data_IF_260184599932
#
_entry.id   IF_260184599932
#
_cell.length_a   1.000
_cell.length_b   1.000
_cell.length_c   1.000
_cell.angle_alpha   90.00
_cell.angle_beta   90.00
_cell.angle_gamma   90.00
#
_symmetry.space_group_name_H-M   'P 1'
#
loop_
_entity.id
_entity.type
_entity.pdbx_description
1 polymer ?
#
# COMPACT_ATOMS: atom_id res chain seq x y z
N UNK A 1 16.99 9.90 23.80
CA UNK A 1 17.37 9.03 25.06
C UNK A 1 16.26 7.61 24.45
N UNK A 2 15.30 7.62 23.42
CA UNK A 2 14.50 6.09 23.54
C UNK A 2 15.38 5.27 22.15
N UNK A 3 16.43 6.33 21.55
CA UNK A 3 17.34 5.19 20.47
C UNK A 3 18.39 4.14 21.79
N UNK A 4 19.01 5.23 22.52
CA UNK A 4 19.84 4.71 23.50
C UNK A 4 19.68 3.20 24.17
N UNK A 5 18.21 3.67 24.41
CA UNK A 5 17.66 2.63 25.58
C UNK A 5 17.10 1.29 24.54
N UNK A 6 17.06 1.50 23.33
CA UNK A 6 17.06 0.30 22.67
C UNK A 6 17.79 -0.18 21.91
N UNK A 7 18.98 0.48 22.02
CA UNK A 7 20.76 -0.15 21.49
C UNK A 7 21.39 -1.16 22.90
N UNK A 8 20.84 -0.29 24.39
CA UNK A 8 20.95 -1.17 25.62
C UNK A 8 20.57 -2.93 25.68
N UNK A 9 19.17 -2.87 24.95
CA UNK A 9 17.97 -3.58 25.09
C UNK A 9 18.62 -4.53 24.07
N UNK A 10 18.74 -4.46 23.13
CA UNK A 10 19.05 -5.28 22.17
C UNK A 10 20.18 -6.30 22.04
N UNK A 11 21.24 -5.48 22.92
CA UNK A 11 22.78 -5.79 23.41
C UNK A 11 22.70 -6.90 24.83
N UNK A 12 21.54 -6.63 25.84
CA UNK A 12 21.22 -7.53 26.40
C UNK A 12 20.52 -9.17 26.09
N UNK A 13 19.90 -9.07 24.82
CA UNK A 13 18.93 -10.06 24.50
C UNK A 13 19.89 -11.31 23.60
N UNK A 14 21.58 -10.84 23.45
CA UNK A 14 21.61 -11.85 22.51
C UNK A 14 22.78 -12.19 23.51
N UNK A 15 23.07 -12.55 24.54
CA UNK A 15 23.90 -13.06 25.32
C UNK A 15 23.46 -14.30 25.94
N UNK A 16 23.43 -15.26 25.44
CA UNK A 16 23.24 -16.40 26.41
C UNK A 16 23.86 -16.68 27.57
N UNK A 17 23.37 -16.53 28.96
CA UNK A 17 23.72 -16.36 30.25
C UNK A 17 24.90 -17.61 30.34
N UNK A 18 26.24 -17.33 29.71
CA UNK A 18 27.59 -17.98 29.48
C UNK A 18 27.40 -18.36 31.74
N UNK A 19 27.57 -19.76 31.66
CA UNK A 19 27.73 -20.62 32.64
C UNK A 19 28.33 -19.80 33.79
N UNK A 20 28.72 -19.78 35.11
CA UNK A 20 29.66 -19.33 36.07
C UNK A 20 31.11 -19.49 35.72
N UNK A 21 31.17 -21.02 35.25
CA UNK A 21 32.36 -21.86 35.08
C UNK A 21 32.93 -21.05 33.69
N UNK A 22 32.60 -20.72 32.43
CA UNK A 22 33.25 -20.57 31.44
C UNK A 22 33.30 -18.93 31.82
N UNK A 23 32.59 -18.53 32.72
CA UNK A 23 33.40 -17.14 32.47
C UNK A 23 34.83 -17.06 33.67
N UNK A 24 34.98 -17.78 34.51
CA UNK A 24 35.94 -18.34 34.89
C UNK A 24 37.41 -18.73 34.02
N UNK A 25 36.63 -19.55 33.39
CA UNK A 25 37.58 -20.32 32.42
C UNK A 25 37.97 -19.36 31.70
N UNK A 26 37.05 -18.52 30.39
CA UNK A 26 37.10 -16.87 30.17
C UNK A 26 38.46 -16.24 30.67
N UNK A 27 38.16 -15.80 32.06
CA UNK A 27 39.07 -14.99 32.97
C UNK A 27 40.43 -15.69 33.12
N UNK A 28 40.33 -16.55 33.10
CA UNK A 28 41.84 -17.88 32.96
C UNK A 28 42.61 -17.41 31.69
N UNK A 29 42.42 -17.44 30.66
CA UNK A 29 42.59 -17.60 29.07
C UNK A 29 42.84 -15.97 28.72
N UNK A 30 42.42 -14.97 29.51
CA UNK A 30 42.06 -12.90 29.41
C UNK A 30 43.42 -13.36 30.55
N UNK A 31 43.89 -13.66 31.42
CA UNK A 31 45.02 -13.59 32.46
C UNK A 31 46.50 -14.18 31.67
N UNK A 32 46.27 -15.51 31.32
CA UNK A 32 46.90 -15.78 30.37
C UNK A 32 47.29 -15.10 28.56
N UNK A 33 46.31 -14.69 27.95
CA UNK A 33 46.34 -13.70 27.68
C UNK A 33 47.88 -12.49 27.44
N UNK A 34 47.88 -12.08 28.80
CA UNK A 34 48.57 -11.42 29.17
C UNK A 34 50.78 -11.51 29.55
N UNK A 35 50.52 -12.99 29.63
CA UNK A 35 51.58 -13.59 29.47
C UNK A 35 51.76 -14.32 28.36
N UNK A 36 51.61 -14.38 27.79
CA UNK A 36 51.57 -14.60 26.55
C UNK A 36 52.74 -14.39 25.14
N UNK A 37 53.75 -14.93 25.61
CA UNK A 37 54.75 -14.27 24.16
C UNK A 37 54.67 -13.53 23.22
N UNK A 38 54.60 -12.42 22.72
CA UNK A 38 54.80 -11.55 21.45
C UNK A 38 54.82 -12.53 19.98
N UNK A 39 55.45 -13.44 20.16
CA UNK A 39 55.63 -14.42 19.05
C UNK A 39 54.44 -15.24 18.77
N UNK A 40 53.47 -15.48 19.18
CA UNK A 40 52.20 -16.40 19.30
C UNK A 40 50.61 -15.76 18.49
N UNK A 41 51.23 -14.54 19.59
CA UNK A 41 49.83 -13.55 19.27
C UNK A 41 50.12 -13.22 17.43
N UNK A 42 51.35 -12.86 17.14
CA UNK A 42 51.66 -12.68 15.74
C UNK A 42 51.91 -13.81 14.61
N UNK A 43 51.90 -15.03 15.28
CA UNK A 43 51.37 -16.61 14.80
C UNK A 43 50.30 -16.16 14.15
N UNK A 44 49.28 -16.19 15.44
CA UNK A 44 47.77 -16.24 14.98
C UNK A 44 47.52 -15.09 14.36
N UNK A 45 47.49 -13.84 14.65
CA UNK A 45 47.60 -12.87 13.24
C UNK A 45 47.83 -13.48 12.18
N UNK A 46 49.04 -13.88 11.87
CA UNK A 46 49.62 -14.64 10.21
C UNK A 46 48.94 -15.63 9.56
N UNK A 47 48.43 -16.37 10.46
CA UNK A 47 47.42 -17.43 10.25
C UNK A 47 45.99 -17.17 9.91
N UNK A 48 45.82 -16.39 10.46
CA UNK A 48 44.06 -15.37 10.41
C UNK A 48 44.47 -14.35 9.01
N UNK A 49 45.45 -14.44 8.57
CA UNK A 49 45.72 -13.60 7.36
C UNK A 49 46.07 -14.56 6.32
N UNK A 50 46.39 -15.46 6.68
CA UNK A 50 46.97 -16.88 5.42
C UNK A 50 45.39 -17.36 5.18
N UNK A 51 44.79 -17.32 6.55
CA UNK A 51 43.29 -17.94 6.15
C UNK A 51 42.26 -17.14 5.14
N UNK A 52 42.42 -15.89 5.47
CA UNK A 52 41.43 -15.04 5.01
C UNK A 52 42.15 -14.39 3.69
N UNK A 53 43.15 -14.76 2.96
CA UNK A 53 43.63 -14.60 2.02
C UNK A 53 43.59 -16.39 1.49
N UNK A 54 43.77 -17.26 1.78
CA UNK A 54 43.33 -18.41 0.75
C UNK A 54 41.63 -18.41 0.45
N UNK A 55 41.05 -18.14 1.58
CA UNK A 55 39.10 -17.73 1.58
C UNK A 55 39.34 -17.12 0.19
N UNK A 56 39.85 -15.67 0.52
CA UNK A 56 39.50 -14.72 -0.66
C UNK A 56 39.88 -15.21 -2.09
N UNK A 57 41.12 -15.96 -2.60
CA UNK A 57 41.60 -16.72 -3.29
C UNK A 57 40.70 -17.39 -3.85
N UNK A 58 39.76 -18.27 -3.05
CA UNK A 58 39.22 -19.43 -3.65
C UNK A 58 38.08 -18.46 -4.18
N UNK A 59 37.25 -17.93 -3.52
CA UNK A 59 36.46 -17.26 -3.50
C UNK A 59 36.89 -16.13 -5.10
N UNK A 60 37.41 -15.63 -5.69
CA UNK A 60 37.82 -15.09 -6.83
C UNK A 60 38.31 -15.86 -7.66
N UNK A 61 38.87 -17.25 -7.41
CA UNK A 61 38.71 -18.27 -8.54
C UNK A 61 37.32 -18.78 -9.21
N UNK A 62 36.28 -19.08 -7.66
CA UNK A 62 34.87 -18.86 -8.14
C UNK A 62 34.38 -17.87 -8.76
N UNK A 63 34.62 -16.81 -8.89
CA UNK A 63 34.36 -15.91 -9.40
C UNK A 63 34.90 -15.16 -10.65
N UNK A 64 36.24 -15.97 -11.12
CA UNK A 64 36.71 -15.68 -12.11
C UNK A 64 36.71 -16.79 -12.93
N UNK A 65 35.84 -17.75 -12.84
CA UNK A 65 35.58 -18.87 -13.73
C UNK A 65 34.18 -18.73 -14.50
N UNK A 66 35.08 -17.44 -15.19
CA UNK A 66 34.58 -17.20 -16.93
C UNK A 66 34.83 -17.46 -18.16
N UNK A 67 35.22 -19.00 -17.84
CA UNK A 67 35.39 -19.91 -19.03
C UNK A 67 33.66 -20.13 -19.09
N UNK A 68 32.53 -19.80 -19.53
CA UNK A 68 31.64 -19.95 -19.99
C UNK A 68 30.92 -21.76 -19.85
N UNK A 69 32.22 -22.40 -20.78
CA UNK A 69 31.84 -23.76 -20.55
C UNK A 69 32.03 -24.76 -19.01
N UNK A 70 33.10 -24.03 -18.03
CA UNK A 70 33.41 -24.89 -17.14
C UNK A 70 32.43 -24.49 -15.53
N UNK A 71 31.78 -23.35 -15.70
CA UNK A 71 30.78 -22.92 -14.67
C UNK A 71 29.47 -24.03 -15.42
N UNK A 72 29.05 -23.64 -16.55
CA UNK A 72 28.04 -25.19 -17.12
C UNK A 72 28.16 -25.93 -16.51
N UNK A 73 29.57 -26.74 -16.51
CA UNK A 73 29.50 -28.20 -16.19
C UNK A 73 29.51 -28.45 -15.37
N UNK A 74 30.10 -27.66 -14.19
CA UNK A 74 29.83 -27.96 -12.73
C UNK A 74 28.08 -27.54 -12.34
N UNK A 75 27.42 -26.59 -12.96
CA UNK A 75 26.06 -26.61 -12.47
C UNK A 75 25.59 -27.73 -13.22
N UNK A 76 25.61 -28.17 -14.26
CA UNK A 76 25.33 -29.26 -14.69
C UNK A 76 25.36 -30.61 -13.48
N UNK A 77 26.72 -30.61 -13.02
CA UNK A 77 27.08 -32.00 -12.37
C UNK A 77 26.32 -31.49 -11.32
N UNK A 78 26.46 -30.74 -10.74
CA UNK A 78 25.41 -30.62 -9.22
C UNK A 78 24.22 -30.41 -9.22
N UNK A 79 23.61 -29.95 -10.69
CA UNK A 79 22.01 -30.57 -10.62
C UNK A 79 21.55 -31.88 -10.84
N UNK A 80 22.54 -32.70 -11.91
CA UNK A 80 22.71 -34.04 -11.68
C UNK A 80 22.83 -35.53 -10.73
N UNK A 81 23.96 -34.92 -9.89
CA UNK A 81 24.18 -35.39 -8.24
C UNK A 81 22.25 -35.24 -7.33
N UNK A 82 22.30 -33.79 -7.27
CA UNK A 82 20.78 -33.62 -6.81
C UNK A 82 19.96 -34.61 -7.36
N UNK A 83 19.40 -34.66 -8.33
CA UNK A 83 19.00 -35.36 -8.89
C UNK A 83 19.07 -36.83 -9.01
N UNK A 84 20.32 -37.38 -8.74
CA UNK A 84 20.00 -38.71 -8.65
C UNK A 84 20.49 -38.96 -7.28
N UNK A 85 20.75 -37.98 -6.34
CA UNK A 85 20.19 -38.49 -4.74
C UNK A 85 18.82 -38.14 -4.30
N UNK A 86 17.68 -37.35 -5.19
CA UNK A 86 16.82 -37.00 -4.69
C UNK A 86 16.13 -38.26 -5.16
N UNK A 87 15.79 -38.60 -6.47
CA UNK A 87 15.17 -39.52 -7.54
C UNK A 87 15.34 -41.25 -6.64
N UNK A 88 16.86 -41.30 -6.00
CA UNK A 88 17.17 -42.45 -5.56
C UNK A 88 16.43 -42.53 -4.11
N UNK A 89 16.65 -41.36 -3.18
CA UNK A 89 16.16 -41.35 -2.14
C UNK A 89 14.54 -41.37 -1.97
N UNK A 90 13.50 -40.90 -3.33
CA UNK A 90 12.61 -40.88 -3.05
C UNK A 90 11.72 -42.32 -3.15
N UNK A 91 12.93 -42.97 -4.33
CA UNK A 91 12.40 -44.45 -4.63
C UNK A 91 12.56 -45.73 -3.67
N UNK A 92 13.62 -45.10 -2.65
CA UNK A 92 14.11 -46.14 -1.48
C UNK A 92 13.52 -46.20 0.00
N UNK A 93 12.38 -44.71 -0.19
CA UNK A 93 11.38 -44.83 0.87
C UNK A 93 10.59 -45.19 0.71
N UNK A 94 9.87 -45.41 -0.67
CA UNK A 94 8.54 -45.55 -1.19
C UNK A 94 9.00 -47.33 -1.18
N UNK A 95 8.77 -47.89 -0.35
CA UNK A 95 8.68 -49.01 -0.16
C UNK A 95 6.87 -49.60 -0.81
N UNK A 96 7.63 -51.33 -1.57
CA UNK A 96 6.23 -51.87 -2.29
C UNK A 96 4.83 -52.05 -1.24
N UNK A 97 5.11 -50.97 -0.04
CA UNK A 97 3.62 -50.96 0.47
C UNK A 97 2.39 -50.44 0.24
N UNK A 98 1.84 -50.21 -0.23
CA UNK A 98 0.40 -49.84 -0.64
C UNK A 98 -0.11 -48.70 0.08
N UNK A 99 -0.27 -49.45 1.62
CA UNK A 99 -0.54 -48.81 3.08
C UNK A 99 0.14 -47.27 3.12
N UNK A 100 1.30 -47.14 2.93
CA UNK A 100 2.25 -46.20 3.40
C UNK A 100 2.47 -45.07 2.35
N UNK A 101 1.88 -45.65 1.35
CA UNK A 101 2.09 -44.61 -0.32
C UNK A 101 0.18 -44.18 0.03
N UNK A 102 -0.91 -44.91 0.17
CA UNK A 102 -1.87 -44.17 0.79
C UNK A 102 -2.33 -43.27 1.72
N UNK A 103 -1.53 -43.37 3.05
CA UNK A 103 -1.11 -42.57 3.85
C UNK A 103 -0.59 -41.20 3.64
N UNK A 104 0.19 -41.24 3.15
CA UNK A 104 1.62 -40.41 2.24
C UNK A 104 0.00 -39.56 1.22
N UNK A 105 -0.24 -39.66 0.95
CA UNK A 105 -1.16 -38.93 -0.27
C UNK A 105 -2.58 -38.65 0.67
N UNK A 106 -2.98 -39.56 1.60
CA UNK A 106 -4.08 -38.71 2.50
C UNK A 106 -3.91 -37.30 3.20
N UNK A 107 -2.15 -37.35 3.51
CA UNK A 107 -1.75 -36.12 4.24
C UNK A 107 -1.44 -35.19 2.81
N UNK A 108 -1.19 -35.57 1.60
CA UNK A 108 -1.08 -34.46 1.05
C UNK A 108 -2.18 -33.70 0.03
N UNK A 109 -3.53 -34.34 0.44
CA UNK A 109 -5.00 -33.91 -0.14
C UNK A 109 -5.34 -33.11 1.17
N UNK A 110 -5.07 -33.73 2.76
CA UNK A 110 -5.11 -32.59 3.39
C UNK A 110 -4.49 -31.49 3.61
N UNK A 111 -2.87 -31.19 3.14
CA UNK A 111 -2.72 -30.17 3.14
C UNK A 111 -2.74 -29.25 2.21
N UNK A 112 -3.42 -29.88 0.55
CA UNK A 112 -4.38 -29.31 -0.09
C UNK A 112 -5.22 -28.69 -0.28
N UNK A 113 -6.10 -29.13 1.09
CA UNK A 113 -7.38 -28.40 0.94
C UNK A 113 -7.29 -27.52 2.30
N UNK A 114 -6.47 -27.55 3.18
CA UNK A 114 -6.08 -26.53 3.99
C UNK A 114 -5.27 -25.50 3.47
N UNK A 115 -4.67 -25.12 2.08
CA UNK A 115 -3.81 -24.70 1.51
C UNK A 115 -4.51 -23.64 0.53
N UNK A 116 -5.93 -24.55 -0.29
CA UNK A 116 -6.95 -24.01 -0.60
C UNK A 116 -7.89 -23.02 0.43
N UNK A 117 -8.09 -23.47 1.45
CA UNK A 117 -9.15 -22.86 2.20
C UNK A 117 -8.52 -21.40 2.81
N UNK A 118 -6.73 -21.14 3.10
CA UNK A 118 -6.23 -20.31 3.79
C UNK A 118 -6.38 -19.65 2.14
N UNK A 119 -6.30 -19.37 0.92
CA UNK A 119 -6.09 -19.05 -0.12
C UNK A 119 -7.43 -18.35 -0.32
N UNK A 120 -8.81 -18.98 0.07
CA UNK A 120 -10.28 -18.57 -0.63
C UNK A 120 -10.64 -17.35 0.95
N UNK A 121 -9.65 -17.56 2.36
CA UNK A 121 -9.56 -16.81 3.17
C UNK A 121 -8.73 -14.97 2.88
N UNK A 122 -7.71 -15.68 2.23
CA UNK A 122 -6.95 -14.51 2.28
C UNK A 122 -7.49 -13.68 0.86
N UNK A 123 -8.20 -14.19 -0.09
CA UNK A 123 -8.29 -13.15 -1.17
C UNK A 123 -10.16 -13.00 -0.78
N UNK A 124 -11.12 -13.24 0.28
CA UNK A 124 -11.75 -12.59 0.70
C UNK A 124 -11.89 -11.37 1.81
N UNK A 125 -10.28 -11.44 2.65
CA UNK A 125 -10.04 -10.52 3.71
C UNK A 125 -9.04 -9.19 2.49
N UNK A 126 -8.17 -9.87 1.63
CA UNK A 126 -8.02 -8.72 0.56
C UNK A 126 -9.17 -7.94 -0.11
N UNK A 127 -10.75 -8.78 -0.46
CA UNK A 127 -11.48 -8.27 -1.18
C UNK A 127 -12.56 -7.08 -0.28
N UNK A 128 -12.67 -7.20 1.39
CA UNK A 128 -12.91 -6.62 2.40
C UNK A 128 -12.34 -5.69 2.44
N UNK A 129 -10.79 -5.74 2.90
CA UNK A 129 -9.99 -4.43 2.87
C UNK A 129 -10.18 -3.20 1.37
N UNK A 130 -10.05 -3.90 0.18
CA UNK A 130 -10.25 -3.23 -0.84
C UNK A 130 -11.75 -1.86 -0.90
N UNK A 131 -12.91 -3.26 -0.49
CA UNK A 131 -14.03 -2.58 -0.32
C UNK A 131 -14.41 -1.44 0.97
N UNK A 132 -13.56 -1.12 1.98
CA UNK A 132 -13.52 -0.75 2.98
C UNK A 132 -12.76 0.39 2.29
N UNK A 133 -11.53 0.41 1.83
CA UNK A 133 -11.01 1.70 1.43
C UNK A 133 -12.02 2.23 0.09
N UNK A 134 -12.22 1.69 -0.65
CA UNK A 134 -13.39 2.50 -1.62
C UNK A 134 -14.31 2.95 -0.81
N UNK A 135 -15.18 2.39 0.42
CA UNK A 135 -16.27 3.30 1.10
C UNK A 135 -15.59 4.45 1.32
N UNK A 136 -14.25 4.13 2.66
CA UNK A 136 -14.16 5.47 3.20
C UNK A 136 -13.56 6.68 1.44
N UNK A 137 -13.32 6.08 0.46
CA UNK A 137 -12.89 7.14 -0.22
C UNK A 137 -14.22 7.55 -1.11
N UNK A 138 -15.12 6.90 -1.20
CA UNK A 138 -16.83 7.38 -1.51
C UNK A 138 -17.26 8.22 -0.75
N UNK A 139 -17.42 8.05 0.68
CA UNK A 139 -17.91 9.19 1.49
C UNK A 139 -16.99 10.05 1.58
N UNK A 140 -15.47 10.04 1.65
CA UNK A 140 -14.95 11.98 1.66
C UNK A 140 -15.45 12.30 0.22
N UNK A 141 -16.26 11.75 -0.73
CA UNK A 141 -16.52 12.15 -2.12
C UNK A 141 -18.11 12.61 -2.14
N UNK A 142 -18.58 11.95 -0.93
CA UNK A 142 -19.70 11.58 -0.97
C UNK A 142 -20.74 13.22 0.22
N UNK A 143 -19.68 13.93 0.78
CA UNK A 143 -19.46 15.34 1.05
C UNK A 143 -20.42 16.33 0.14
N UNK A 144 -21.74 16.91 0.97
CA UNK A 144 -22.51 17.69 0.26
C UNK A 144 -21.93 19.17 -0.83
N UNK A 145 -20.53 19.41 -0.74
CA UNK A 145 -19.96 19.98 -1.28
C UNK A 145 -20.28 19.95 -2.99
N UNK A 146 -20.43 21.37 -3.26
CA UNK A 146 -20.64 21.67 -4.68
C UNK A 146 -19.75 22.83 -5.08
N UNK A 147 -19.36 22.36 -6.19
CA UNK A 147 -18.17 23.72 -6.52
C UNK A 147 -19.35 24.11 -7.44
N UNK A 148 -18.26 25.98 -7.57
CA UNK A 148 -19.94 26.87 -8.18
C UNK A 148 -19.39 26.85 -9.75
N UNK A 149 -20.50 26.30 -10.69
CA UNK A 149 -20.24 26.26 -12.00
C UNK A 149 -19.72 27.65 -12.82
N UNK A 150 -19.95 28.38 -12.04
CA UNK A 150 -19.59 29.70 -12.36
C UNK A 150 -17.77 30.08 -12.49
N UNK A 151 -17.39 29.85 -11.37
CA UNK A 151 -16.10 30.35 -11.33
C UNK A 151 -15.47 28.76 -11.51
N UNK A 152 -15.88 27.84 -11.41
CA UNK A 152 -15.01 26.75 -10.87
C UNK A 152 -13.83 26.33 -10.62
N UNK A 153 -14.02 27.04 -9.14
CA UNK A 153 -12.60 27.44 -8.10
C UNK A 153 -13.14 26.96 -6.78
N UNK A 154 -14.34 27.40 -6.14
CA UNK A 154 -15.51 27.74 -5.19
C UNK A 154 -15.77 26.96 -4.63
N UNK A 155 -16.66 25.94 -3.62
CA UNK A 155 -17.26 25.62 -3.13
C UNK A 155 -18.19 26.22 -2.80
N UNK A 156 -20.03 26.15 -2.91
CA UNK A 156 -21.12 26.75 -2.99
C UNK A 156 -21.46 26.65 -1.28
N UNK A 157 -21.71 27.91 -0.38
CA UNK A 157 -22.04 28.10 0.92
C UNK A 157 -23.19 27.95 0.55
N UNK A 158 -23.91 27.56 1.86
CA UNK A 158 -25.10 27.67 2.45
C UNK A 158 -25.60 28.60 3.36
N UNK A 159 -26.07 29.70 3.11
CA UNK A 159 -26.81 30.71 4.48
C UNK A 159 -27.88 30.40 4.53
N UNK A 160 -28.92 30.29 5.75
CA UNK A 160 -30.17 30.66 6.45
C UNK A 160 -30.14 31.26 7.25
N UNK A 161 -30.54 32.39 6.85
CA UNK A 161 -30.89 33.80 7.33
C UNK A 161 -32.34 34.09 8.38
N UNK A 162 -31.93 33.88 9.57
CA UNK A 162 -33.65 34.40 10.39
C UNK A 162 -33.33 35.53 10.51
N UNK A 163 -34.52 36.03 9.66
CA UNK A 163 -34.22 37.59 10.25
C UNK A 163 -35.48 37.82 11.20
N UNK A 164 -35.37 38.68 12.04
CA UNK A 164 -36.51 39.20 13.16
C UNK A 164 -37.43 39.83 12.06
N UNK A 165 -39.10 39.36 12.44
CA UNK A 165 -40.29 40.04 12.63
C UNK A 165 -40.65 39.88 11.09
N UNK A 166 -40.75 38.95 10.12
CA UNK A 166 -41.94 38.42 9.21
C UNK A 166 -41.76 37.09 8.76
N UNK A 167 -42.99 36.11 9.13
CA UNK A 167 -42.48 34.72 8.59
C UNK A 167 -42.03 34.78 7.07
N UNK A 168 -40.21 34.55 6.98
CA UNK A 168 -40.15 33.39 5.90
C UNK A 168 -38.07 32.99 5.92
N UNK A 169 -38.11 31.50 6.48
CA UNK A 169 -36.83 30.97 6.20
C UNK A 169 -36.17 31.66 4.91
N UNK A 170 -35.36 32.05 4.60
CA UNK A 170 -34.98 32.18 3.06
C UNK A 170 -33.49 31.67 3.50
N UNK A 171 -33.43 30.59 2.65
CA UNK A 171 -32.49 29.78 1.99
C UNK A 171 -31.69 30.28 1.05
N UNK A 172 -30.17 30.37 1.27
CA UNK A 172 -29.42 31.18 -0.24
C UNK A 172 -28.07 30.65 -0.10
N UNK A 173 -28.26 30.17 -1.18
CA UNK A 173 -26.48 29.84 -1.47
C UNK A 173 -25.52 31.08 -2.31
N UNK A 174 -24.32 30.69 -1.81
CA UNK A 174 -23.90 31.64 -2.13
C UNK A 174 -22.25 31.30 -2.54
N UNK A 175 -21.85 32.15 -3.15
CA UNK A 175 -20.00 32.11 -3.67
C UNK A 175 -19.43 33.20 -3.79
N UNK A 176 -18.02 33.04 -2.67
CA UNK A 176 -17.13 34.34 -3.34
C UNK A 176 -17.20 34.70 -4.49
N UNK A 177 -17.44 34.43 -5.55
CA UNK A 177 -17.01 34.77 -6.65
C UNK A 177 -18.60 35.83 -7.45
N UNK A 178 -19.59 35.86 -6.49
CA UNK A 178 -20.68 37.20 -6.59
C UNK A 178 -21.89 35.95 -6.85
N UNK A 179 -21.87 35.31 -7.35
CA UNK A 179 -23.03 33.92 -7.26
C UNK A 179 -23.96 34.13 -5.90
N UNK A 180 -25.38 33.93 -6.13
CA UNK A 180 -26.21 33.92 -4.90
C UNK A 180 -27.54 33.72 -5.49
N UNK A 181 -27.96 32.58 -4.95
CA UNK A 181 -28.97 31.70 -5.25
C UNK A 181 -30.51 32.01 -4.25
N UNK A 182 -31.40 32.87 -4.27
CA UNK A 182 -32.41 32.33 -2.70
C UNK A 182 -33.60 31.72 -3.31
N UNK A 183 -34.05 31.06 -1.89
CA UNK A 183 -35.22 30.18 -2.27
C UNK A 183 -34.81 28.19 -2.51
N UNK A 184 -33.37 28.58 -2.69
CA UNK A 184 -32.78 27.31 -3.06
C UNK A 184 -32.22 26.17 -2.48
N UNK A 185 -31.98 25.22 -2.09
CA UNK A 185 -31.01 24.59 -1.01
C UNK A 185 -30.00 23.99 -1.74
N UNK A 186 -28.52 24.42 -0.93
CA UNK A 186 -27.76 23.44 -2.00
C UNK A 186 -27.66 22.09 -2.19
N UNK A 187 -28.17 21.38 -1.74
CA UNK A 187 -28.76 20.13 -2.43
C UNK A 187 -29.65 20.02 -3.76
N UNK A 188 -30.81 21.09 -3.71
CA UNK A 188 -31.48 20.89 -4.87
C UNK A 188 -30.68 21.52 -6.03
N UNK A 189 -29.62 22.72 -6.15
CA UNK A 189 -28.41 22.91 -6.76
C UNK A 189 -27.67 21.61 -7.06
N UNK A 190 -27.51 21.01 -6.31
CA UNK A 190 -26.51 19.69 -6.58
C UNK A 190 -27.35 18.84 -7.50
N UNK A 191 -28.40 18.10 -7.09
CA UNK A 191 -29.44 17.24 -7.85
C UNK A 191 -29.66 17.70 -9.11
N UNK A 192 -30.56 19.13 -9.35
CA UNK A 192 -30.57 19.72 -10.85
C UNK A 192 -29.00 20.06 -11.71
N UNK A 193 -28.15 20.28 -10.97
CA UNK A 193 -26.56 20.28 -11.46
C UNK A 193 -26.48 18.96 -12.30
N UNK A 194 -26.62 17.68 -11.30
CA UNK A 194 -25.77 16.27 -11.54
C UNK A 194 -26.96 15.81 -12.48
N UNK A 195 -28.19 15.98 -12.35
CA UNK A 195 -29.31 15.98 -13.70
C UNK A 195 -29.45 16.36 -14.85
N UNK A 196 -29.23 17.55 -14.81
CA UNK A 196 -28.49 18.19 -15.95
C UNK A 196 -27.83 17.69 -16.96
N UNK A 197 -26.25 17.86 -16.36
CA UNK A 197 -25.22 17.04 -16.44
C UNK A 197 -25.40 15.38 -17.12
N UNK A 198 -26.06 15.20 -16.97
CA UNK A 198 -26.09 12.95 -17.20
C UNK A 198 -27.16 13.26 -18.26
N UNK A 199 -27.89 14.51 -18.47
CA UNK A 199 -29.19 14.16 -19.57
C UNK A 199 -28.24 14.61 -20.62
N UNK A 200 -27.08 15.86 -20.53
CA UNK A 200 -25.96 16.15 -21.57
C UNK A 200 -25.49 15.09 -22.23
N UNK A 201 -24.93 14.87 -20.99
CA UNK A 201 -23.79 13.53 -21.19
C UNK A 201 -23.94 12.11 -21.83
N UNK A 202 -25.15 12.57 -22.01
CA UNK A 202 -25.97 10.84 -22.83
C UNK A 202 -25.78 10.92 -24.08
N UNK A 203 -25.80 12.33 -24.53
CA UNK A 203 -26.18 12.35 -25.93
C UNK A 203 -25.38 13.66 -26.69
N UNK A 204 -24.34 13.96 -26.08
CA UNK A 204 -23.44 15.27 -26.43
C UNK A 204 -22.33 14.63 -25.48
N UNK A 205 -21.12 14.59 -25.92
CA UNK A 205 -19.57 14.86 -25.34
C UNK A 205 -19.20 15.98 -25.34
N UNK A 206 -19.56 17.64 -25.34
CA UNK A 206 -19.14 18.72 -25.88
C UNK A 206 -19.12 19.31 -23.99
N UNK A 207 -18.50 20.03 -24.06
CA UNK A 207 -18.21 20.91 -22.83
C UNK A 207 -19.69 21.98 -22.59
N UNK A 208 -19.51 22.19 -21.04
CA UNK A 208 -20.57 22.79 -20.94
C UNK A 208 -20.52 24.45 -20.33
N UNK A 209 -20.74 25.06 -20.81
CA UNK A 209 -20.91 26.80 -20.39
C UNK A 209 -21.84 27.46 -19.22
N UNK A 210 -21.82 27.89 -18.41
CA UNK A 210 -22.34 28.03 -17.09
C UNK A 210 -21.84 30.02 -16.88
N UNK A 211 -23.22 30.61 -17.21
CA UNK A 211 -23.78 31.67 -17.11
C UNK A 211 -24.48 32.60 -15.89
N UNK A 212 -24.40 33.75 -15.33
CA UNK A 212 -25.34 34.18 -14.61
C UNK A 212 -26.28 34.94 -15.03
N UNK A 213 -27.65 35.23 -15.11
CA UNK A 213 -28.71 35.43 -15.61
C UNK A 213 -29.45 36.02 -14.44
N UNK A 214 -29.27 37.29 -14.30
CA UNK A 214 -30.43 38.11 -13.63
C UNK A 214 -31.75 38.74 -13.93
N UNK A 215 -32.91 38.15 -13.56
CA UNK A 215 -34.38 38.36 -14.05
C UNK A 215 -34.27 40.08 -13.58
N UNK A 216 -34.76 41.02 -14.58
CA UNK A 216 -34.72 42.50 -14.35
C UNK A 216 -35.96 42.51 -13.87
N UNK A 217 -36.57 43.41 -12.64
CA UNK A 217 -38.21 43.07 -12.28
C UNK A 217 -38.16 43.58 -10.35
N UNK A 218 -36.88 42.76 -9.97
CA UNK A 218 -36.44 42.83 -8.30
C UNK A 218 -35.88 43.98 -8.28
N UNK A 219 -36.43 44.57 -7.18
CA UNK A 219 -35.87 45.70 -6.49
C UNK A 219 -34.02 45.23 -5.72
N UNK A 220 -33.21 45.80 -5.58
CA UNK A 220 -31.98 45.87 -5.27
C UNK A 220 -31.39 45.38 -4.84
N UNK A 221 -32.30 44.47 -3.70
CA UNK A 221 -32.38 43.81 -2.62
C UNK A 221 -32.62 42.06 -2.93
N UNK A 222 -33.64 41.99 -4.00
CA UNK A 222 -34.39 40.89 -4.35
C UNK A 222 -34.09 40.17 -5.84
N UNK A 223 -32.88 40.33 -6.11
CA UNK A 223 -32.38 39.76 -7.54
C UNK A 223 -32.28 38.55 -7.25
N UNK A 224 -33.15 38.15 -7.66
CA UNK A 224 -32.65 35.92 -7.83
C UNK A 224 -32.06 36.50 -9.43
N UNK A 225 -30.87 35.79 -8.70
CA UNK A 225 -29.97 35.41 -10.15
C UNK A 225 -30.27 33.54 -10.31
N UNK A 226 -30.35 33.55 -11.28
CA UNK A 226 -30.55 31.80 -12.38
C UNK A 226 -28.91 31.83 -12.85
N UNK A 227 -29.06 30.28 -13.34
CA UNK A 227 -27.84 29.73 -14.14
C UNK A 227 -28.17 29.55 -14.93
N UNK A 228 -27.55 29.80 -16.42
CA UNK A 228 -28.23 29.56 -17.67
C UNK A 228 -26.59 28.64 -17.72
N UNK A 229 -26.59 27.46 -18.53
CA UNK A 229 -26.02 25.97 -19.20
C UNK A 229 -26.53 26.12 -20.33
N UNK A 230 -25.43 26.01 -21.06
CA UNK A 230 -25.10 26.06 -22.62
C UNK A 230 -23.90 24.97 -22.74
N UNK A 231 -24.35 24.41 -23.86
CA UNK A 231 -23.48 23.80 -24.76
C UNK A 231 -22.32 23.92 -25.94
N UNK A 232 -21.22 23.78 -26.13
CA UNK A 232 -20.91 24.60 -27.22
C UNK A 232 -20.79 23.82 -28.27
N UNK A 233 -21.23 22.41 -28.48
CA UNK A 233 -21.41 21.47 -29.80
C UNK A 233 -22.37 21.46 -30.23
N UNK A 234 -23.53 21.03 -29.29
CA UNK A 234 -24.58 21.30 -29.63
C UNK A 234 -25.54 22.28 -28.92
N UNK A 235 -26.83 23.15 -29.71
CA UNK A 235 -27.21 24.18 -29.32
C UNK A 235 -28.09 24.15 -28.36
N UNK A 236 -27.95 22.84 -27.54
CA UNK A 236 -28.30 22.67 -25.84
C UNK A 236 -28.83 23.59 -25.27
N UNK A 237 -29.74 23.84 -24.13
CA UNK A 237 -29.51 24.63 -22.92
C UNK A 237 -30.51 24.28 -22.20
N UNK A 238 -30.23 24.61 -20.69
CA UNK A 238 -30.84 24.82 -19.39
C UNK A 238 -30.58 25.78 -18.60
N UNK A 239 -31.82 25.39 -18.02
CA UNK A 239 -31.93 26.67 -16.66
C UNK A 239 -31.49 25.63 -15.04
N UNK A 240 -30.50 26.30 -14.74
CA UNK A 240 -30.32 26.09 -13.25
C UNK A 240 -31.23 26.69 -12.33
N UNK A 241 -32.81 26.63 -12.17
CA UNK A 241 -33.67 27.06 -11.30
C UNK A 241 -34.45 28.10 -12.21
#
# INVERSE_FOLDING_TARGET
>A
LYHVLLRYLLSSIMQSPISPRMKQHQALYDAARGRTTPWKENFRKKCLLRLRNSRARLVDKFRNIDTADSALTHRRMALAIMEGEWGSSLQTQLGDGSDEQEALLAILEEVQEEMRTYSEQLADDVASFEQADLEQRVNKCQNNEVICPLCQVQVLQQTSTTAPATLQQQVCVVCPCGLRLLGVSLQNVRETLQQTVRHHGSECCGSLAFSSTTVPGATASDLLSNILITCATCDWMAFLI
#
